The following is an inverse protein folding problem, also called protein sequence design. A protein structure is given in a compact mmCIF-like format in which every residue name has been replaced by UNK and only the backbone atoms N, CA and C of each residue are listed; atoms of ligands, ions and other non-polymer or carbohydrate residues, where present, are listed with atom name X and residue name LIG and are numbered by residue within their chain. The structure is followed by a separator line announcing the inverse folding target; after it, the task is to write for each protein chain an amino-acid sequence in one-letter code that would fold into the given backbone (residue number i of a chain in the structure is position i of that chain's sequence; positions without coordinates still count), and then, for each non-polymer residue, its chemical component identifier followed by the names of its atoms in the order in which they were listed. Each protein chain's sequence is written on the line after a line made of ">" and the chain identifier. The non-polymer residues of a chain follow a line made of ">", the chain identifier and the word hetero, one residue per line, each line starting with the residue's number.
data_IF_115316821157
#
_entry.id   IF_115316821157
#
_cell.length_a   1.000
_cell.length_b   1.000
_cell.length_c   1.000
_cell.angle_alpha   90.00
_cell.angle_beta   90.00
_cell.angle_gamma   90.00
#
_symmetry.space_group_name_H-M   'P 1'
#
loop_
_entity.id
_entity.type
_entity.pdbx_description
1 polymer ?
#
# COMPACT_ATOMS: atom_id res chain seq x y z
N UNK A 1 44.72 21.27 -11.52
CA UNK A 1 45.25 19.64 -11.82
C UNK A 1 46.96 19.82 -12.84
N UNK A 2 46.88 20.60 -13.69
CA UNK A 2 47.97 20.56 -14.37
C UNK A 2 49.03 21.38 -13.99
N UNK A 3 49.13 22.34 -13.00
CA UNK A 3 50.06 23.01 -12.07
C UNK A 3 50.71 22.03 -10.79
N UNK A 4 49.43 21.26 -10.36
CA UNK A 4 49.92 20.26 -9.24
C UNK A 4 50.74 19.23 -9.99
N UNK A 5 50.55 18.76 -11.25
CA UNK A 5 51.27 17.53 -11.70
C UNK A 5 52.53 18.42 -12.17
N UNK A 6 52.60 19.22 -12.61
CA UNK A 6 54.22 19.83 -12.47
C UNK A 6 55.09 20.20 -10.82
N UNK A 7 54.33 20.35 -10.06
CA UNK A 7 54.46 20.80 -8.80
C UNK A 7 55.11 18.51 -8.12
N UNK A 8 54.41 18.44 -8.55
CA UNK A 8 54.82 16.72 -8.17
C UNK A 8 55.86 15.77 -8.99
N UNK A 9 56.22 16.41 -10.59
CA UNK A 9 57.22 15.72 -10.89
C UNK A 9 58.53 16.67 -10.52
N UNK A 10 58.21 17.79 -9.75
CA UNK A 10 59.28 19.31 -9.56
C UNK A 10 59.64 18.12 -7.78
N UNK A 11 58.64 17.74 -7.31
CA UNK A 11 58.93 16.77 -6.15
C UNK A 11 59.49 15.36 -6.23
N UNK A 12 59.27 14.63 -7.13
CA UNK A 12 59.52 13.49 -7.45
C UNK A 12 61.28 13.72 -7.83
N UNK A 13 61.69 15.03 -8.69
CA UNK A 13 62.88 14.98 -8.90
C UNK A 13 63.44 15.91 -7.78
N UNK A 14 63.08 15.48 -6.79
CA UNK A 14 64.28 16.56 -5.19
C UNK A 14 64.08 17.92 -5.38
N UNK A 15 63.58 18.39 -6.28
CA UNK A 15 63.79 19.95 -6.72
C UNK A 15 62.78 20.82 -6.17
N UNK A 16 61.79 20.48 -4.97
CA UNK A 16 61.10 21.20 -4.20
C UNK A 16 61.02 20.74 -2.77
N UNK A 17 60.60 21.37 -2.35
CA UNK A 17 60.38 20.91 -0.05
C UNK A 17 59.28 20.29 0.06
N UNK A 18 59.55 19.36 0.38
CA UNK A 18 57.82 18.35 1.02
C UNK A 18 57.09 19.21 1.51
N UNK A 19 56.59 20.78 2.23
CA UNK A 19 56.28 21.17 2.47
C UNK A 19 55.42 22.03 1.22
N UNK A 20 56.18 22.57 -0.05
CA UNK A 20 55.71 22.79 -0.99
C UNK A 20 54.67 22.20 -1.80
N UNK A 21 54.94 20.66 -1.74
CA UNK A 21 54.57 19.89 -2.39
C UNK A 21 52.93 19.83 -1.97
N UNK A 22 53.08 19.78 -0.45
CA UNK A 22 51.87 19.61 0.47
C UNK A 22 50.50 20.73 0.51
N UNK A 23 51.64 21.95 0.51
CA UNK A 23 50.51 23.21 0.19
C UNK A 23 50.16 23.23 -1.33
N UNK A 24 50.85 22.97 -2.44
CA UNK A 24 50.12 22.44 -3.75
C UNK A 24 49.20 21.43 -3.62
N UNK A 25 49.47 19.95 -3.07
CA UNK A 25 47.98 18.96 -2.39
C UNK A 25 46.77 19.65 -2.08
N UNK A 26 47.32 20.72 -1.14
CA UNK A 26 46.29 21.37 -0.07
C UNK A 26 45.28 21.59 -1.34
N UNK A 27 46.32 22.45 -2.19
CA UNK A 27 45.49 23.89 -3.07
C UNK A 27 44.21 23.21 -4.23
N UNK A 28 45.06 21.93 -4.22
CA UNK A 28 44.63 20.85 -5.28
C UNK A 28 43.29 20.40 -4.78
N UNK A 29 43.36 19.79 -3.65
CA UNK A 29 42.30 19.60 -2.94
C UNK A 29 41.37 20.73 -2.65
N UNK A 30 41.04 22.08 -1.97
CA UNK A 30 40.48 22.95 -2.02
C UNK A 30 39.61 23.30 -3.10
N UNK A 31 40.49 23.57 -4.79
CA UNK A 31 39.77 23.32 -5.65
C UNK A 31 38.38 22.59 -6.16
N UNK A 32 39.19 21.31 -5.86
CA UNK A 32 38.26 20.18 -6.10
C UNK A 32 36.78 20.44 -5.10
N UNK A 33 36.77 20.65 -4.20
CA UNK A 33 36.18 20.73 -2.92
C UNK A 33 34.96 21.88 -3.39
N UNK A 34 35.55 22.90 -3.91
CA UNK A 34 35.07 24.36 -4.75
C UNK A 34 34.24 24.10 -5.85
N UNK A 35 34.75 23.39 -7.04
CA UNK A 35 34.36 22.68 -8.31
C UNK A 35 32.75 21.72 -8.10
N UNK A 36 33.38 20.93 -7.09
CA UNK A 36 32.07 19.99 -6.66
C UNK A 36 31.10 20.97 -6.39
N UNK A 37 31.41 21.51 -4.95
CA UNK A 37 30.34 22.40 -4.26
C UNK A 37 29.62 23.09 -5.60
N UNK A 38 30.23 23.92 -6.59
CA UNK A 38 29.32 24.48 -7.49
C UNK A 38 28.41 23.87 -8.39
N UNK A 39 29.45 22.79 -8.60
CA UNK A 39 28.25 21.78 -9.40
C UNK A 39 27.02 21.16 -8.59
N UNK A 40 27.22 20.79 -7.37
CA UNK A 40 26.39 20.63 -6.45
C UNK A 40 24.88 21.67 -6.53
N UNK A 41 25.35 22.93 -6.61
CA UNK A 41 24.51 24.19 -6.21
C UNK A 41 24.13 24.65 -7.60
N UNK A 42 24.90 24.06 -9.08
CA UNK A 42 23.96 24.10 -9.97
C UNK A 42 22.86 23.12 -10.75
N UNK A 43 23.59 21.95 -9.78
CA UNK A 43 22.24 20.80 -9.99
C UNK A 43 20.97 21.07 -9.05
N UNK A 44 21.19 22.05 -8.07
CA UNK A 44 20.29 22.11 -6.88
C UNK A 44 19.43 23.06 -7.88
N UNK A 45 19.54 24.22 -8.31
CA UNK A 45 19.09 25.23 -9.35
C UNK A 45 18.51 24.75 -10.46
N UNK A 46 18.67 23.88 -10.76
CA UNK A 46 18.53 23.29 -12.13
C UNK A 46 17.45 22.07 -12.24
N UNK A 47 17.61 21.57 -11.20
CA UNK A 47 16.86 20.08 -11.07
C UNK A 47 15.95 20.02 -9.02
N UNK A 48 16.59 20.88 -8.65
CA UNK A 48 15.90 21.02 -6.94
C UNK A 48 16.30 19.91 -5.99
N UNK A 49 17.61 19.64 -6.80
CA UNK A 49 18.50 18.09 -5.62
C UNK A 49 19.84 17.98 -6.21
N UNK A 50 20.52 17.39 -5.64
CA UNK A 50 21.73 16.81 -6.08
C UNK A 50 21.89 15.32 -6.25
N UNK A 51 22.65 14.64 -7.08
CA UNK A 51 22.51 13.05 -7.11
C UNK A 51 22.87 12.47 -5.97
N UNK A 52 23.28 12.93 -5.00
CA UNK A 52 23.76 12.49 -3.89
C UNK A 52 22.79 12.37 -2.30
N UNK A 53 22.36 13.40 -3.06
CA UNK A 53 20.51 13.49 -1.91
C UNK A 53 19.04 13.56 -2.73
N UNK A 54 19.47 12.72 -3.57
CA UNK A 54 18.39 12.22 -4.53
C UNK A 54 17.30 11.20 -3.51
N UNK A 55 17.90 10.31 -3.20
CA UNK A 55 17.45 9.37 -1.86
C UNK A 55 16.21 10.27 -0.44
N UNK A 56 16.79 11.63 -0.40
CA UNK A 56 16.70 12.11 0.45
C UNK A 56 15.95 13.97 0.16
N UNK A 57 15.31 14.36 -0.92
CA UNK A 57 15.02 15.09 -1.23
C UNK A 57 13.52 15.42 -1.58
N UNK A 58 13.19 16.24 -0.86
CA UNK A 58 11.60 16.43 -0.35
C UNK A 58 11.11 17.11 -1.57
N UNK A 59 11.77 17.16 -3.00
CA UNK A 59 11.29 18.02 -3.84
C UNK A 59 10.58 16.79 -5.08
N UNK A 60 11.59 15.80 -5.05
CA UNK A 60 10.34 14.61 -5.77
C UNK A 60 10.36 13.15 -4.78
N UNK A 61 8.40 13.66 -5.01
CA UNK A 61 8.26 12.29 -4.52
C UNK A 61 8.25 11.02 -5.19
N UNK A 62 8.48 10.32 -4.97
CA UNK A 62 8.23 8.60 -5.29
C UNK A 62 7.05 7.88 -4.89
N UNK A 63 6.62 6.95 -5.39
CA UNK A 63 5.95 6.28 -4.78
C UNK A 63 6.84 5.14 -4.24
N UNK A 64 6.42 4.41 -2.68
CA UNK A 64 6.96 3.42 -2.11
C UNK A 64 6.48 2.03 -2.38
N UNK A 65 5.27 1.96 -3.50
CA UNK A 65 4.51 0.68 -4.17
C UNK A 65 4.36 0.44 -5.00
N UNK A 66 4.50 -0.63 -5.88
CA UNK A 66 4.11 -0.55 -6.89
C UNK A 66 2.42 -0.44 -7.16
N UNK A 67 1.46 0.17 -8.17
CA UNK A 67 0.26 0.08 -7.92
C UNK A 67 -0.86 0.95 -9.09
N UNK A 68 -1.82 0.84 -8.76
CA UNK A 68 -2.76 2.03 -9.44
C UNK A 68 -2.51 3.56 -8.53
N UNK A 69 -2.90 4.61 -9.28
CA UNK A 69 -3.24 5.37 -8.91
C UNK A 69 -4.46 6.16 -8.59
N UNK A 70 -5.38 5.77 -7.20
CA UNK A 70 -6.38 5.83 -6.78
C UNK A 70 -6.54 7.68 -6.99
N UNK A 71 -5.92 8.32 -6.75
CA UNK A 71 -6.42 9.69 -6.26
C UNK A 71 -5.43 10.72 -6.21
N UNK A 72 -5.51 11.94 -7.06
CA UNK A 72 -4.44 12.83 -7.12
C UNK A 72 -4.45 14.05 -6.45
N UNK A 73 -5.34 14.27 -5.28
CA UNK A 73 -5.90 14.95 -4.74
C UNK A 73 -5.62 17.22 -4.86
N UNK A 74 -4.28 17.07 -4.82
CA UNK A 74 -3.36 18.06 -5.01
C UNK A 74 -3.17 18.68 -6.44
N UNK A 75 -2.94 19.89 -6.59
CA UNK A 75 -2.75 20.23 -8.49
C UNK A 75 -1.71 21.38 -7.59
N UNK A 76 -1.07 21.80 -9.32
CA UNK A 76 -0.04 22.73 -9.24
C UNK A 76 -0.74 24.61 -8.11
N UNK A 77 -0.11 24.65 -8.12
CA UNK A 77 0.04 25.56 -7.01
C UNK A 77 -0.49 25.69 -5.79
N UNK A 78 -1.03 24.54 -5.21
CA UNK A 78 -1.27 24.40 -4.02
C UNK A 78 0.13 23.91 -3.14
N UNK A 79 -0.41 24.52 -1.85
CA UNK A 79 0.45 24.72 -1.03
C UNK A 79 0.35 23.21 -0.37
N UNK A 80 1.83 22.47 0.06
CA UNK A 80 1.42 21.19 0.59
C UNK A 80 2.27 21.38 1.91
N UNK A 81 1.90 20.25 3.05
CA UNK A 81 2.88 20.73 4.06
C UNK A 81 3.41 18.82 4.45
N UNK A 82 4.57 19.24 4.88
CA UNK A 82 5.50 17.82 5.26
C UNK A 82 5.44 17.76 6.72
N UNK A 83 4.87 16.03 6.41
CA UNK A 83 4.30 15.09 7.77
C UNK A 83 5.08 15.58 9.30
N UNK A 84 4.63 15.90 9.93
CA UNK A 84 5.35 16.26 11.37
C UNK A 84 4.77 15.45 12.67
N UNK A 85 5.52 15.39 13.90
CA UNK A 85 4.72 14.68 14.71
C UNK A 85 3.53 15.01 15.43
N UNK A 86 3.21 16.47 14.91
CA UNK A 86 1.71 16.77 14.90
C UNK A 86 0.58 17.03 14.42
N UNK A 87 0.98 16.64 12.97
CA UNK A 87 0.29 17.17 11.17
C UNK A 87 1.27 15.52 10.26
N UNK A 88 -0.62 15.21 10.18
CA UNK A 88 0.05 13.71 9.18
C UNK A 88 0.94 13.98 7.59
N UNK A 89 0.16 15.64 7.16
CA UNK A 89 1.14 16.07 6.29
C UNK A 89 0.05 15.95 4.82
N UNK A 90 0.61 16.60 4.33
CA UNK A 90 -0.53 16.61 2.76
C UNK A 90 -0.04 15.24 1.82
N UNK A 91 -1.30 14.36 1.80
CA UNK A 91 -1.98 13.70 0.54
C UNK A 91 -1.27 14.05 -0.82
N UNK A 92 -0.60 13.60 -1.05
CA UNK A 92 0.23 13.89 -2.83
C UNK A 92 -0.62 12.95 -3.89
N UNK A 93 -0.53 11.62 -3.31
CA UNK A 93 -1.41 10.71 -4.43
C UNK A 93 -1.39 9.42 -3.16
N UNK A 94 -2.91 8.75 -3.66
CA UNK A 94 -2.50 7.33 -3.41
C UNK A 94 -2.80 6.43 -4.08
N UNK A 95 -1.87 5.33 -4.19
CA UNK A 95 -1.53 4.28 -4.48
C UNK A 95 -1.80 2.77 -3.78
N UNK A 96 -2.29 1.91 -4.65
CA UNK A 96 -2.91 0.69 -3.97
C UNK A 96 -2.73 -0.64 -5.34
N UNK A 97 -2.20 -1.55 -4.87
CA UNK A 97 -2.04 -2.72 -5.51
C UNK A 97 -3.74 -2.99 -5.75
N UNK A 98 -3.75 -3.34 -7.06
CA UNK A 98 -5.19 -3.61 -7.28
C UNK A 98 -5.71 -5.01 -7.82
N UNK A 99 -4.28 -5.87 -6.94
CA UNK A 99 -4.69 -7.36 -7.30
C UNK A 99 -4.88 -8.06 -5.72
N UNK A 100 -4.71 -7.16 -5.17
CA UNK A 100 -4.63 -7.31 -3.43
C UNK A 100 -5.81 -6.50 -2.78
N UNK A 101 -7.06 -7.29 -3.13
CA UNK A 101 -8.41 -6.70 -2.63
C UNK A 101 -9.00 -7.36 -1.75
N UNK A 102 -9.55 -6.46 -0.64
CA UNK A 102 -9.58 -7.07 0.56
C UNK A 102 -11.28 -6.44 0.85
N UNK A 103 -12.40 -7.84 0.90
CA UNK A 103 -13.50 -7.44 1.59
C UNK A 103 -13.66 -7.18 2.71
N UNK A 104 -14.41 -5.82 3.28
CA UNK A 104 -14.34 -5.45 4.56
C UNK A 104 -16.09 -4.99 4.77
N UNK A 105 -16.61 -6.31 5.43
CA UNK A 105 -18.01 -6.12 6.35
C UNK A 105 -18.08 -5.87 7.69
N UNK A 106 -19.35 -5.60 7.91
CA UNK A 106 -19.56 -5.82 9.32
C UNK A 106 -20.63 -7.17 9.99
N UNK A 107 -20.46 -7.94 10.93
CA UNK A 107 -21.56 -8.97 11.15
C UNK A 107 -21.98 -8.63 12.96
N UNK A 108 -23.34 -9.14 12.73
CA UNK A 108 -24.11 -8.32 14.25
C UNK A 108 -23.36 -9.76 15.40
N UNK A 109 -23.79 -8.83 16.47
CA UNK A 109 -23.35 -9.73 17.79
C UNK A 109 -23.78 -11.63 17.62
N UNK A 110 -25.36 -11.59 17.60
CA UNK A 110 -25.75 -12.89 17.02
C UNK A 110 -25.19 -13.69 16.54
N UNK A 111 -24.33 -13.29 15.49
CA UNK A 111 -24.00 -13.93 14.62
C UNK A 111 -22.67 -14.25 14.22
N UNK A 112 -21.87 -13.77 14.87
CA UNK A 112 -20.51 -13.18 15.30
C UNK A 112 -20.02 -14.33 15.23
N UNK A 113 -20.72 -15.43 16.39
CA UNK A 113 -20.34 -17.01 17.10
C UNK A 113 -20.27 -17.65 16.78
N UNK A 114 -21.30 -18.04 15.38
CA UNK A 114 -21.22 -18.75 14.37
C UNK A 114 -19.95 -19.07 13.18
N UNK A 115 -19.17 -17.80 12.94
CA UNK A 115 -18.48 -17.54 12.07
C UNK A 115 -16.97 -17.97 12.55
N UNK A 116 -16.07 -18.46 11.86
CA UNK A 116 -14.61 -18.53 12.23
C UNK A 116 -13.47 -18.25 10.99
N UNK A 117 -12.85 -17.85 11.85
CA UNK A 117 -11.71 -17.80 9.87
C UNK A 117 -11.56 -19.08 9.56
N UNK A 118 -11.08 -18.92 7.88
CA UNK A 118 -10.76 -19.57 6.73
C UNK A 118 -12.46 -20.19 6.53
N UNK A 119 -13.65 -19.85 6.95
CA UNK A 119 -14.50 -20.05 6.19
C UNK A 119 -14.70 -19.52 4.25
N UNK A 120 -15.04 -20.49 3.70
CA UNK A 120 -15.65 -19.89 2.65
C UNK A 120 -16.99 -18.82 3.08
N UNK A 121 -16.52 -17.81 1.85
CA UNK A 121 -17.66 -16.76 1.84
C UNK A 121 -18.17 -16.64 -0.13
N UNK A 122 -19.02 -16.37 0.02
CA UNK A 122 -19.40 -16.25 -1.71
C UNK A 122 -19.77 -14.37 -1.13
N UNK A 123 -19.37 -13.66 -2.63
CA UNK A 123 -19.07 -12.12 -2.58
C UNK A 123 -19.98 -11.76 -3.76
N UNK A 124 -20.90 -11.07 -4.18
CA UNK A 124 -21.22 -10.38 -4.94
C UNK A 124 -21.73 -9.35 -4.70
N UNK A 125 -21.14 -8.64 -6.17
CA UNK A 125 -20.19 -6.86 -5.88
C UNK A 125 -21.63 -6.12 -6.83
N UNK A 126 -22.11 -5.14 -6.00
CA UNK A 126 -23.59 -4.53 -6.27
C UNK A 126 -23.19 -3.63 -8.23
N UNK A 127 -22.13 -3.79 -8.83
CA UNK A 127 -21.38 -3.36 -9.41
C UNK A 127 -21.86 -4.36 -10.78
N UNK A 128 -21.30 -5.28 -10.00
CA UNK A 128 -21.36 -6.69 -10.94
C UNK A 128 -22.25 -7.90 -10.54
N UNK A 129 -23.33 -7.22 -10.72
CA UNK A 129 -24.79 -8.71 -9.87
C UNK A 129 -24.85 -10.38 -10.38
N UNK A 130 -24.30 -10.60 -12.01
CA UNK A 130 -23.96 -11.29 -12.34
C UNK A 130 -22.88 -12.24 -11.96
N UNK A 131 -21.97 -11.92 -11.16
CA UNK A 131 -20.41 -12.53 -11.02
C UNK A 131 -20.81 -12.56 -9.34
N UNK A 132 -20.08 -14.16 -8.90
CA UNK A 132 -19.87 -14.41 -7.40
C UNK A 132 -18.68 -14.85 -7.58
N UNK A 133 -18.19 -13.90 -6.75
CA UNK A 133 -16.46 -14.12 -6.43
C UNK A 133 -16.18 -15.18 -4.87
N UNK A 134 -15.33 -15.87 -4.82
CA UNK A 134 -15.27 -16.66 -3.78
C UNK A 134 -13.84 -15.76 -2.82
N UNK A 135 -14.58 -16.08 -1.45
CA UNK A 135 -13.41 -15.12 -0.45
C UNK A 135 -13.35 -16.34 0.59
N UNK A 136 -12.39 -16.01 1.22
CA UNK A 136 -11.75 -16.50 2.52
C UNK A 136 -11.54 -15.97 3.70
N UNK A 137 -12.81 -16.04 4.75
CA UNK A 137 -12.73 -15.46 5.77
C UNK A 137 -11.28 -15.21 6.64
N UNK A 138 -10.21 -14.29 6.47
CA UNK A 138 -9.20 -14.17 7.03
C UNK A 138 -9.25 -13.21 8.51
N UNK A 139 -10.04 -12.51 8.99
CA UNK A 139 -10.13 -11.70 10.01
C UNK A 139 -11.78 -11.57 10.64
N UNK A 140 -11.22 -11.82 12.04
CA UNK A 140 -13.32 -11.37 12.51
C UNK A 140 -12.34 -10.32 13.74
N UNK A 141 -12.69 -8.89 13.95
CA UNK A 141 -12.55 -8.18 14.78
C UNK A 141 -12.97 -8.62 16.17
N UNK A 142 -11.82 -8.79 17.59
CA UNK A 142 -12.03 -9.27 18.37
C UNK A 142 -12.67 -8.35 19.76
N UNK A 143 -13.37 -6.89 18.97
CA UNK A 143 -13.57 -6.04 19.32
C UNK A 143 -14.90 -5.31 18.66
N UNK A 144 -16.32 -5.25 19.29
CA UNK A 144 -17.55 -4.85 18.99
C UNK A 144 -17.42 -3.39 18.76
N UNK A 145 -18.22 -2.83 17.69
CA UNK A 145 -18.24 -1.50 17.47
C UNK A 145 -20.01 -1.01 17.53
N UNK A 146 -20.46 -0.53 18.29
CA UNK A 146 -21.50 0.39 18.56
C UNK A 146 -22.02 0.75 17.33
N UNK A 147 -22.94 0.22 16.35
CA UNK A 147 -23.28 1.09 15.07
C UNK A 147 -24.89 1.48 15.14
N UNK A 148 -25.56 2.51 15.14
CA UNK A 148 -27.14 2.46 14.55
C UNK A 148 -27.31 1.51 16.11
N UNK A 149 -27.27 1.73 17.21
CA UNK A 149 -27.55 1.05 18.08
C UNK A 149 -27.50 -0.55 18.26
N UNK A 150 -26.98 -1.22 17.45
CA UNK A 150 -26.47 -2.75 17.69
C UNK A 150 -24.66 -2.97 17.47
N UNK A 151 -24.85 -3.96 18.14
CA UNK A 151 -22.91 -4.44 18.16
C UNK A 151 -22.71 -4.68 17.23
N UNK A 152 -21.69 -4.56 16.10
CA UNK A 152 -21.55 -5.31 14.99
C UNK A 152 -19.76 -5.56 15.02
N UNK A 153 -19.35 -6.36 14.78
CA UNK A 153 -17.91 -6.63 14.29
C UNK A 153 -17.26 -6.88 13.56
N UNK A 154 -16.05 -6.17 12.77
CA UNK A 154 -15.76 -5.94 11.72
C UNK A 154 -15.00 -7.79 11.25
N UNK A 155 -15.56 -7.47 9.82
CA UNK A 155 -14.78 -8.84 9.19
C UNK A 155 -14.35 -8.43 8.23
N UNK A 156 -13.15 -9.06 8.08
CA UNK A 156 -12.15 -9.06 6.82
C UNK A 156 -12.00 -10.29 5.72
N UNK A 157 -12.34 -10.83 4.39
CA UNK A 157 -12.24 -11.41 3.32
C UNK A 157 -11.03 -11.29 2.35
N UNK A 158 -10.11 -12.27 2.07
CA UNK A 158 -9.43 -12.44 0.79
C UNK A 158 -10.07 -12.42 -0.50
N UNK A 159 -10.36 -11.91 -1.46
CA UNK A 159 -11.52 -12.11 -2.81
C UNK A 159 -10.31 -12.41 -3.68
N UNK A 160 -11.01 -13.55 -4.10
CA UNK A 160 -9.75 -14.01 -5.46
C UNK A 160 -10.78 -13.54 -6.41
N UNK A 161 -9.87 -12.54 -7.26
CA UNK A 161 -10.36 -12.04 -8.50
C UNK A 161 -9.90 -12.90 -9.82
N UNK A 162 -10.74 -12.73 -10.70
CA UNK A 162 -10.14 -13.34 -11.94
C UNK A 162 -9.64 -12.29 -12.91
N UNK A 163 -8.55 -12.58 -13.38
CA UNK A 163 -7.69 -11.61 -14.55
C UNK A 163 -8.34 -11.06 -15.37
N UNK A 164 -9.43 -11.08 -15.86
CA UNK A 164 -10.55 -11.11 -16.57
C UNK A 164 -11.65 -9.39 -16.71
N UNK A 165 -11.57 -9.90 -14.71
CA UNK A 165 -12.49 -8.51 -14.10
C UNK A 165 -12.10 -7.38 -13.33
N UNK A 166 -12.19 -6.74 -13.68
CA UNK A 166 -11.92 -5.01 -13.00
C UNK A 166 -12.59 -4.68 -12.06
N UNK A 167 -11.95 -4.45 -10.73
CA UNK A 167 -13.26 -4.49 -9.84
C UNK A 167 -12.25 -3.14 -9.39
N UNK A 168 -13.57 -2.52 -8.88
CA UNK A 168 -12.61 -0.51 -8.22
C UNK A 168 -13.09 -0.64 -6.79
N UNK A 169 -11.74 -0.25 -6.23
CA UNK A 169 -11.98 0.32 -4.37
C UNK A 169 -13.05 0.83 -4.24
N UNK A 170 -14.13 0.82 -3.11
CA UNK A 170 -15.21 1.01 -2.64
C UNK A 170 -16.42 1.05 -3.40
N UNK A 171 -15.99 -0.27 -4.14
CA UNK A 171 -17.86 -0.99 -4.45
C UNK A 171 -18.26 -1.40 -3.46
N UNK A 172 -19.76 -1.64 -3.08
CA UNK A 172 -20.50 -2.19 -2.38
C UNK A 172 -20.52 -3.66 -2.58
N UNK A 173 -20.58 -4.75 -1.82
CA UNK A 173 -20.50 -6.25 -2.02
C UNK A 173 -21.44 -6.51 -0.66
N UNK A 174 -22.60 -7.90 -1.08
CA UNK A 174 -22.78 -8.78 -0.65
C UNK A 174 -22.12 -9.64 0.27
N UNK A 175 -21.88 -10.16 1.21
CA UNK A 175 -21.63 -11.74 1.89
C UNK A 175 -22.45 -12.19 2.08
N UNK A 176 -22.38 -13.64 1.62
CA UNK A 176 -22.92 -14.92 1.66
C UNK A 176 -22.02 -15.90 2.18
N UNK A 177 -22.12 -16.52 3.96
CA UNK A 177 -20.86 -16.84 4.51
C UNK A 177 -21.71 -18.39 4.28
N UNK A 178 -21.22 -19.31 4.27
CA UNK A 178 -21.78 -20.70 3.94
C UNK A 178 -21.22 -21.27 5.82
N UNK A 179 -22.14 -21.59 6.69
CA UNK A 179 -22.02 -21.85 8.02
C UNK A 179 -22.28 -22.99 7.87
N UNK A 180 -22.77 -24.04 7.13
CA UNK A 180 -23.04 -25.78 7.11
C UNK A 180 -23.48 -26.06 5.74
N UNK A 181 -22.55 -26.99 5.27
CA UNK A 181 -23.62 -27.82 3.78
C UNK A 181 -22.97 -29.39 4.00
N UNK A 182 -24.57 -29.98 3.40
CA UNK A 182 -24.35 -30.94 3.55
C UNK A 182 -24.16 -31.44 2.33
N UNK A 183 -23.41 -32.37 1.81
CA UNK A 183 -23.41 -32.80 0.44
C UNK A 183 -23.88 -34.37 0.40
N UNK A 184 -24.55 -34.72 -0.99
CA UNK A 184 -24.79 -36.53 -0.89
C UNK A 184 -25.43 -36.84 -0.06
N UNK A 185 -26.83 -35.66 0.19
CA UNK A 185 -27.74 -35.75 1.33
C UNK A 185 -29.01 -35.79 0.26
N UNK A 186 -29.87 -36.90 0.90
CA UNK A 186 -31.30 -36.54 0.16
C UNK A 186 -32.06 -34.93 0.73
N UNK A 187 -32.11 -34.88 -0.22
CA UNK A 187 -33.50 -33.35 0.15
C UNK A 187 -34.81 -33.30 -0.69
N UNK A 188 -35.31 -32.63 -0.08
CA UNK A 188 -36.74 -32.42 -0.57
C UNK A 188 -37.16 -30.69 -0.08
N UNK A 189 -37.93 -30.54 -1.11
CA UNK A 189 -38.08 -29.20 -1.01
C UNK A 189 -39.02 -28.56 0.12
N UNK A 190 -38.47 -27.76 0.92
CA UNK A 190 -39.40 -27.30 2.44
C UNK A 190 -41.01 -27.66 2.26
N UNK A 191 -41.70 -27.22 1.43
CA UNK A 191 -42.78 -27.13 0.88
C UNK A 191 -43.57 -28.44 0.61
N UNK A 192 -43.07 -29.11 0.46
CA UNK A 192 -43.42 -30.92 0.54
C UNK A 192 -43.42 -31.44 2.74
N UNK A 193 -42.85 -30.57 2.99
CA UNK A 193 -42.79 -31.03 4.46
C UNK A 193 -43.91 -30.67 5.55
N UNK A 194 -44.68 -31.78 5.90
CA UNK A 194 -45.50 -31.38 6.42
C UNK A 194 -45.12 -31.62 8.35
N UNK A 195 -45.19 -31.21 9.09
CA UNK A 195 -45.36 -30.93 10.68
C UNK A 195 -46.45 -30.89 11.26
N UNK A 196 -46.14 -32.81 12.37
CA UNK A 196 -47.49 -32.93 12.76
C UNK A 196 -46.97 -33.26 14.08
N UNK A 197 -47.05 -32.15 15.38
CA UNK A 197 -46.19 -32.78 16.70
C UNK A 197 -45.05 -32.17 16.47
N UNK A 198 -44.00 -33.43 17.33
CA UNK A 198 -42.82 -33.17 17.30
C UNK A 198 -42.28 -33.90 16.18
N UNK A 199 -43.05 -34.64 15.44
CA UNK A 199 -42.57 -35.72 14.03
C UNK A 199 -42.91 -34.55 12.85
N UNK A 200 -42.10 -34.74 11.90
CA UNK A 200 -41.67 -34.32 10.01
C UNK A 200 -41.97 -35.23 9.36
N UNK A 201 -42.94 -35.55 8.35
CA UNK A 201 -43.59 -36.05 7.39
C UNK A 201 -43.46 -35.77 5.80
N UNK A 202 -43.02 -36.51 4.83
CA UNK A 202 -42.79 -35.99 3.43
C UNK A 202 -43.74 -37.62 2.63
N UNK A 203 -45.00 -36.86 1.78
CA UNK A 203 -45.56 -38.04 1.29
C UNK A 203 -44.44 -38.03 -0.06
N UNK A 204 -44.53 -39.10 -0.09
CA UNK A 204 -43.60 -40.13 -1.63
C UNK A 204 -44.27 -40.44 -2.41
#
# INVERSE_FOLDING_TARGET
>A
ETDFARVKKLYDGQLISREEYEKSEVALKQAREERQTAKDNLEIVKEGITKNSASFSSTMIRSTIDGLILDVPVKAGNSVIMSNTFNDGTTIATVANMNDMIFRGNIDETEVGRIHEQMPIKLTIGALQNLTFNAILEYISPKGVETNGANQFEIKAAITIPDSVQIRSGYSANAEIVLQKANQVLAVPESTVEFSGDSTFVYI
#
